data_IF_089359801023
#
_entry.id   IF_089359801023
#
_cell.length_a   1.000
_cell.length_b   1.000
_cell.length_c   1.000
_cell.angle_alpha   90.00
_cell.angle_beta   90.00
_cell.angle_gamma   90.00
#
_symmetry.space_group_name_H-M   'P 1'
#
loop_
_entity.id
_entity.type
_entity.pdbx_description
1 polymer ?
#
# COMPACT_ATOMS: atom_id res chain seq x y z
N UNK A 1 -18.66 -3.39 7.87
CA UNK A 1 -18.70 -2.90 6.55
C UNK A 1 -19.48 -1.28 7.25
N UNK A 2 -18.58 -0.30 7.37
CA UNK A 2 -18.35 0.95 8.08
C UNK A 2 -19.76 1.99 7.17
N UNK A 3 -20.53 1.97 8.11
CA UNK A 3 -21.20 3.53 7.42
C UNK A 3 -20.73 4.85 7.14
N UNK A 4 -19.78 4.64 7.11
CA UNK A 4 -18.52 5.72 7.70
C UNK A 4 -17.12 5.33 6.65
N UNK A 5 -16.67 5.96 5.81
CA UNK A 5 -15.26 5.99 5.51
C UNK A 5 -14.55 5.45 6.40
N UNK A 6 -13.82 4.77 6.22
CA UNK A 6 -12.15 3.93 7.14
C UNK A 6 -11.89 4.95 8.23
N UNK A 7 -10.97 5.08 8.81
CA UNK A 7 -10.45 6.20 9.97
C UNK A 7 -9.14 6.32 8.86
N UNK A 8 -8.89 5.97 8.08
CA UNK A 8 -7.91 6.23 7.33
C UNK A 8 -8.12 6.99 6.31
N UNK A 9 -8.86 7.55 6.54
CA UNK A 9 -9.54 8.58 5.25
C UNK A 9 -9.78 9.82 6.45
N UNK A 10 -9.02 11.02 5.87
CA UNK A 10 -9.33 12.39 6.49
C UNK A 10 -10.54 12.73 6.29
N UNK A 11 -11.83 13.63 6.60
CA UNK A 11 -12.85 14.10 6.50
C UNK A 11 -13.10 14.77 5.04
N UNK A 12 -13.84 14.49 4.09
CA UNK A 12 -13.69 15.11 2.48
C UNK A 12 -12.82 14.10 1.89
N UNK A 13 -11.87 13.34 1.99
CA UNK A 13 -11.24 12.03 1.10
C UNK A 13 -12.79 11.49 0.04
N UNK A 14 -12.43 11.55 -0.99
CA UNK A 14 -13.60 10.20 -1.33
C UNK A 14 -13.02 9.22 -1.29
N UNK A 15 -13.53 8.10 -0.15
CA UNK A 15 -13.75 6.75 -0.07
C UNK A 15 -13.42 5.92 -1.38
N UNK A 16 -11.91 5.37 -1.29
CA UNK A 16 -12.12 4.53 -2.47
C UNK A 16 -11.65 3.27 -2.40
N UNK A 17 -12.36 2.48 -3.17
CA UNK A 17 -12.61 0.71 -2.78
C UNK A 17 -11.04 0.98 -2.79
N UNK A 18 -9.59 0.96 -3.56
CA UNK A 18 -8.52 0.81 -3.10
C UNK A 18 -7.65 1.25 -1.90
N UNK A 19 -8.43 2.21 -0.92
CA UNK A 19 -8.09 2.04 0.45
C UNK A 19 -8.92 1.55 1.68
N UNK A 20 -9.90 0.62 0.88
CA UNK A 20 -10.46 -0.28 2.16
C UNK A 20 -9.96 -0.99 2.98
N UNK A 21 -9.93 -1.08 4.33
CA UNK A 21 -9.11 -1.99 4.96
C UNK A 21 -9.87 -3.68 4.99
N UNK A 22 -9.20 -4.57 3.88
CA UNK A 22 -9.74 -6.05 3.94
C UNK A 22 -9.34 -6.65 5.09
N UNK A 23 -8.85 -6.08 5.99
CA UNK A 23 -8.54 -7.08 7.20
C UNK A 23 -9.07 -7.75 8.13
N UNK A 24 -10.44 -7.45 8.27
CA UNK A 24 -11.35 -8.68 9.37
C UNK A 24 -11.58 -9.80 9.35
N UNK A 25 -11.27 -10.52 7.62
CA UNK A 25 -11.00 -11.93 8.14
C UNK A 25 -9.21 -12.30 8.02
N UNK A 26 -8.52 -11.26 7.94
CA UNK A 26 -7.19 -11.97 7.65
C UNK A 26 -6.28 -12.20 9.79
N UNK A 27 -7.06 -11.88 10.57
CA UNK A 27 -6.49 -12.28 11.71
C UNK A 27 -6.62 -13.51 12.02
N UNK A 28 -4.98 -13.50 12.50
CA UNK A 28 -4.87 -15.28 12.94
C UNK A 28 -4.14 -15.00 14.25
N UNK A 29 -5.14 -16.22 15.33
CA UNK A 29 -4.84 -16.07 16.75
C UNK A 29 -3.07 -16.91 16.52
N UNK A 30 -2.85 -15.81 17.51
CA UNK A 30 -0.83 -15.80 17.94
C UNK A 30 -0.10 -14.76 17.05
N UNK A 31 -1.09 -14.25 15.91
CA UNK A 31 -0.70 -12.71 15.32
C UNK A 31 -0.49 -11.59 16.60
N UNK A 32 0.78 -11.21 16.51
CA UNK A 32 1.42 -9.87 17.43
C UNK A 32 0.13 -9.30 17.19
N UNK A 33 -0.90 -8.37 17.94
CA UNK A 33 -0.89 -7.50 17.84
C UNK A 33 -0.78 -6.11 17.69
N UNK A 34 -1.57 -5.01 16.71
CA UNK A 34 -0.15 -4.17 16.60
C UNK A 34 -0.80 -2.96 17.75
N UNK A 35 -1.51 -3.07 18.35
CA UNK A 35 -1.60 -2.93 19.72
C UNK A 35 -0.93 -3.74 20.68
N UNK A 36 0.51 -2.35 21.47
CA UNK A 36 1.70 -3.19 22.06
C UNK A 36 1.18 -2.36 23.35
N UNK A 37 1.12 -2.97 24.64
CA UNK A 37 1.22 -2.18 26.15
C UNK A 37 2.80 -2.06 26.48
N UNK A 38 3.18 -1.09 27.22
CA UNK A 38 4.08 -0.58 27.77
C UNK A 38 4.28 -1.42 28.96
N UNK A 39 4.63 -2.85 29.00
CA UNK A 39 5.05 -3.17 30.20
C UNK A 39 6.04 -3.23 31.04
N UNK A 40 5.71 -2.61 32.95
CA UNK A 40 6.88 -2.90 33.34
C UNK A 40 7.13 -3.93 34.16
N UNK A 41 8.15 -4.75 34.34
CA UNK A 41 8.78 -5.73 34.33
C UNK A 41 9.94 -5.60 35.18
N UNK A 42 9.64 -6.74 36.68
CA UNK A 42 10.36 -6.72 37.94
C UNK A 42 10.57 -5.41 38.73
N UNK A 43 9.35 -4.48 38.95
CA UNK A 43 9.45 -3.23 39.11
C UNK A 43 10.06 -3.54 40.63
N UNK A 44 10.55 -2.63 41.29
CA UNK A 44 11.67 -2.28 42.44
C UNK A 44 12.78 -3.17 42.43
N UNK A 45 13.26 -3.66 41.68
CA UNK A 45 14.58 -4.38 41.86
C UNK A 45 15.51 -3.71 40.18
N UNK A 46 16.76 -4.23 40.50
CA UNK A 46 17.77 -3.82 39.92
C UNK A 46 17.60 -4.14 38.44
N UNK A 47 16.50 -5.39 38.04
CA UNK A 47 16.62 -5.85 36.73
C UNK A 47 15.60 -5.03 36.04
N UNK A 48 14.64 -4.13 36.66
CA UNK A 48 13.76 -3.37 36.36
C UNK A 48 14.26 -2.74 35.32
N UNK A 49 12.71 -3.29 33.43
CA UNK A 49 12.91 -2.69 32.31
C UNK A 49 11.44 -2.73 32.08
N UNK A 50 11.32 -1.95 30.97
CA UNK A 50 9.78 -2.08 29.91
C UNK A 50 10.23 -2.82 28.93
N UNK A 51 9.36 -3.34 28.79
CA UNK A 51 9.12 -3.96 27.02
C UNK A 51 7.93 -3.80 26.42
N UNK A 52 7.78 -3.77 25.18
CA UNK A 52 6.71 -3.75 24.33
C UNK A 52 5.96 -5.37 24.60
N UNK A 53 4.61 -5.50 25.39
CA UNK A 53 3.91 -6.87 24.89
C UNK A 53 3.06 -6.40 24.11
N UNK A 54 2.84 -6.96 23.31
CA UNK A 54 1.50 -6.94 22.12
C UNK A 54 0.66 -8.19 22.58
N UNK A 55 -0.47 -7.39 22.47
CA UNK A 55 -2.16 -8.39 23.40
C UNK A 55 -2.29 -9.09 22.39
N UNK A 56 -2.52 -10.27 22.75
CA UNK A 56 -2.77 -11.46 22.41
C UNK A 56 -4.40 -11.48 22.68
N UNK A 57 -5.18 -10.75 22.11
CA UNK A 57 -6.31 -11.48 21.89
C UNK A 57 -7.18 -12.57 21.94
N UNK A 58 -7.00 -13.48 21.49
CA UNK A 58 -7.31 -14.43 21.07
C UNK A 58 -6.94 -15.95 22.41
N UNK A 59 -8.14 -16.16 23.55
CA UNK A 59 -7.85 -17.48 24.29
C UNK A 59 -7.33 -18.52 22.66
N UNK A 60 -6.78 -19.30 23.29
CA UNK A 60 -6.79 -20.79 22.31
C UNK A 60 -8.05 -21.97 22.57
N UNK A 61 -8.23 -21.93 23.71
CA UNK A 61 -10.06 -22.53 24.04
C UNK A 61 -11.08 -21.84 23.38
N UNK A 62 -10.82 -20.53 23.04
CA UNK A 62 -12.28 -20.48 22.07
C UNK A 62 -12.44 -20.21 20.57
N UNK A 63 -11.25 -20.90 19.99
CA UNK A 63 -10.99 -21.16 18.54
C UNK A 63 -11.67 -22.00 18.36
N UNK A 64 -12.58 -22.16 17.23
CA UNK A 64 -12.90 -23.34 16.59
C UNK A 64 -12.12 -24.18 16.07
N UNK A 65 -12.23 -25.66 16.30
CA UNK A 65 -11.40 -26.90 15.86
C UNK A 65 -11.75 -27.21 14.77
N UNK A 66 -12.01 -25.91 13.69
CA UNK A 66 -12.56 -26.45 12.43
C UNK A 66 -11.44 -26.45 11.49
N UNK A 67 -11.07 -27.15 10.57
CA UNK A 67 -9.88 -27.25 9.85
C UNK A 67 -10.27 -25.88 8.46
N UNK A 68 -8.88 -25.03 8.64
CA UNK A 68 -9.25 -23.60 8.09
C UNK A 68 -10.04 -24.13 6.70
N UNK A 69 -9.72 -24.68 6.03
CA UNK A 69 -10.77 -25.18 4.48
C UNK A 69 -11.91 -25.36 4.47
N UNK A 70 -12.72 -25.69 5.59
CA UNK A 70 -14.05 -26.04 5.83
C UNK A 70 -14.64 -24.50 5.81
N UNK A 71 -13.76 -24.26 6.88
CA UNK A 71 -14.21 -22.48 7.51
C UNK A 71 -14.58 -22.00 6.16
N UNK A 72 -13.51 -21.95 5.52
CA UNK A 72 -13.50 -20.97 4.16
C UNK A 72 -14.35 -21.36 3.23
N UNK A 73 -15.06 -22.42 3.27
CA UNK A 73 -16.33 -23.38 2.13
C UNK A 73 -17.62 -22.56 3.15
N UNK A 74 -17.58 -22.88 4.21
CA UNK A 74 -18.89 -21.98 5.03
C UNK A 74 -19.05 -20.57 4.84
N UNK A 75 -18.15 -20.03 5.01
CA UNK A 75 -18.01 -18.57 5.40
C UNK A 75 -18.19 -17.92 3.47
N UNK A 76 -17.72 -18.63 2.62
CA UNK A 76 -17.96 -18.03 1.11
C UNK A 76 -19.67 -18.63 0.79
N UNK A 77 -19.53 -20.18 1.29
CA UNK A 77 -21.13 -19.92 0.85
C UNK A 77 -22.60 -19.05 1.35
N UNK A 78 -22.36 -18.89 2.85
CA UNK A 78 -23.25 -18.23 3.97
C UNK A 78 -22.90 -16.62 3.01
N UNK A 79 -21.77 -16.13 2.47
CA UNK A 79 -21.82 -14.50 1.69
C UNK A 79 -22.24 -14.64 0.34
N UNK A 80 -22.42 -15.64 -0.31
CA UNK A 80 -22.76 -16.01 -1.62
C UNK A 80 -24.05 -16.16 -1.63
N UNK A 81 -24.69 -16.86 -0.87
CA UNK A 81 -26.30 -16.70 -0.09
C UNK A 81 -26.93 -15.98 -0.11
N UNK A 82 -26.23 -15.16 0.78
CA UNK A 82 -26.91 -13.44 1.33
C UNK A 82 -26.71 -12.47 -0.17
N UNK A 83 -25.26 -12.59 -1.08
CA UNK A 83 -25.54 -12.05 -1.90
C UNK A 83 -26.23 -11.76 -3.33
N UNK A 84 -26.69 -12.93 -3.37
CA UNK A 84 -27.26 -13.77 -4.25
C UNK A 84 -29.26 -13.53 -4.08
N UNK A 85 -29.14 -13.29 -2.83
CA UNK A 85 -30.75 -13.28 -1.94
C UNK A 85 -30.71 -11.74 -2.32
N UNK A 86 -29.95 -10.59 -2.01
CA UNK A 86 -29.68 -9.07 -1.53
C UNK A 86 -29.59 -8.51 -3.39
N UNK A 87 -29.00 -9.61 -4.15
CA UNK A 87 -29.18 -8.75 -5.73
C UNK A 87 -30.21 -8.91 -6.22
N UNK A 88 -31.58 -9.58 -5.54
CA UNK A 88 -32.63 -10.12 -6.34
C UNK A 88 -33.76 -9.23 -5.34
N UNK A 89 -33.14 -9.02 -4.38
CA UNK A 89 -34.17 -8.23 -3.35
C UNK A 89 -33.66 -6.79 -2.69
N UNK A 90 -33.02 -5.75 -3.81
CA UNK A 90 -32.42 -4.74 -3.39
C UNK A 90 -33.50 -3.77 -3.23
N UNK A 91 -34.47 -3.58 -3.69
CA UNK A 91 -35.38 -2.71 -3.01
C UNK A 91 -36.02 -2.57 -1.82
N UNK A 92 -36.41 -3.94 -1.47
CA UNK A 92 -36.86 -4.39 0.13
C UNK A 92 -35.78 -4.19 1.00
N UNK A 93 -34.69 -4.45 1.11
CA UNK A 93 -33.30 -4.31 1.75
C UNK A 93 -33.02 -2.79 1.59
N UNK A 94 -32.90 -2.01 0.70
CA UNK A 94 -33.28 -1.01 0.71
C UNK A 94 -34.30 -0.07 1.61
N UNK A 95 -35.05 -0.62 1.66
CA UNK A 95 -36.37 -0.11 2.43
C UNK A 95 -36.15 -0.65 4.19
N UNK A 96 -36.10 -2.10 4.02
CA UNK A 96 -35.42 -2.01 5.41
C UNK A 96 -34.16 -1.20 5.83
N UNK A 97 -33.16 -1.11 5.59
CA UNK A 97 -32.27 -0.24 5.43
C UNK A 97 -32.35 1.22 5.92
N UNK A 98 -33.33 1.91 4.81
CA UNK A 98 -34.00 3.40 5.54
C UNK A 98 -34.79 3.50 6.46
N UNK A 99 -35.85 2.52 6.65
CA UNK A 99 -36.58 2.86 7.83
C UNK A 99 -35.47 2.49 9.15
N UNK A 100 -34.74 1.28 9.38
CA UNK A 100 -34.65 0.91 10.72
C UNK A 100 -33.07 1.87 10.74
N UNK A 101 -32.44 2.56 10.03
CA UNK A 101 -30.83 3.29 10.15
C UNK A 101 -31.37 4.99 9.96
N UNK A 102 -32.51 5.49 9.84
CA UNK A 102 -32.24 6.71 10.01
C UNK A 102 -32.26 7.28 11.27
N UNK A 103 -31.55 8.53 11.13
CA UNK A 103 -31.07 9.31 12.30
C UNK A 103 -30.06 8.60 13.02
N UNK A 104 -29.47 7.44 12.69
CA UNK A 104 -28.90 6.35 13.90
C UNK A 104 -27.21 7.45 14.25
N UNK A 105 -27.02 7.31 15.37
CA UNK A 105 -25.93 8.06 15.80
C UNK A 105 -24.54 6.73 14.86
N UNK A 106 -23.66 7.45 14.21
CA UNK A 106 -22.47 6.86 14.25
C UNK A 106 -21.07 7.52 14.52
N UNK A 107 -20.76 6.89 15.86
CA UNK A 107 -19.02 7.55 16.07
C UNK A 107 -17.96 7.69 14.94
N UNK A 108 -17.76 8.80 14.88
CA UNK A 108 -16.45 9.29 14.30
C UNK A 108 -15.27 9.28 14.66
N UNK A 109 -14.28 8.47 14.21
CA UNK A 109 -13.03 8.41 15.08
C UNK A 109 -11.92 9.69 14.42
N UNK A 110 -11.39 10.75 14.68
CA UNK A 110 -10.82 11.75 13.94
C UNK A 110 -9.20 11.48 14.15
N UNK A 111 -8.88 10.92 14.59
CA UNK A 111 -7.98 10.28 14.52
C UNK A 111 -7.97 8.75 15.88
N UNK A 112 -6.57 7.87 15.40
CA UNK A 112 -6.53 6.70 16.48
C UNK A 112 -6.90 7.01 17.93
N UNK A 113 -7.53 5.89 18.62
CA UNK A 113 -7.44 6.46 20.29
C UNK A 113 -6.48 6.40 20.80
N UNK A 114 -5.59 5.25 20.38
CA UNK A 114 -3.95 4.70 20.71
C UNK A 114 -3.50 5.90 20.57
N UNK A 115 -3.30 6.94 20.26
CA UNK A 115 -2.60 8.07 19.50
C UNK A 115 -3.31 9.44 20.58
N UNK A 116 -4.04 9.13 20.77
CA UNK A 116 -5.04 10.15 21.84
C UNK A 116 -4.38 9.74 23.35
N UNK A 117 -4.49 8.41 23.58
CA UNK A 117 -4.35 7.69 24.55
C UNK A 117 -2.48 8.15 25.30
N UNK A 118 -1.54 8.04 23.47
CA UNK A 118 -0.29 8.21 24.04
C UNK A 118 0.13 9.66 24.50
N UNK A 119 -1.10 10.72 23.59
CA UNK A 119 -0.32 12.20 24.10
C UNK A 119 -0.53 12.91 25.11
N UNK A 120 -2.09 11.96 25.92
CA UNK A 120 -2.63 12.20 27.13
C UNK A 120 -1.58 11.92 27.99
N UNK A 121 -0.59 10.54 27.89
CA UNK A 121 0.32 9.87 28.52
C UNK A 121 1.65 10.83 28.87
N UNK A 122 2.01 11.67 27.82
CA UNK A 122 3.10 11.95 27.66
C UNK A 122 2.48 13.70 28.19
N UNK A 123 1.11 14.00 28.03
CA UNK A 123 1.33 15.36 28.82
C UNK A 123 1.38 15.28 30.39
N UNK A 124 0.83 14.33 31.15
CA UNK A 124 0.94 13.74 32.39
C UNK A 124 2.79 13.78 32.81
N UNK A 125 3.76 13.91 31.65
CA UNK A 125 5.05 14.08 32.88
C UNK A 125 5.48 15.29 33.33
N UNK A 126 5.93 15.38 34.29
CA UNK A 126 6.36 16.38 35.51
C UNK A 126 6.15 17.69 34.81
N UNK A 127 7.35 17.39 33.58
CA UNK A 127 7.83 18.69 33.69
C UNK A 127 7.02 19.58 32.53
N UNK A 128 5.87 18.67 31.85
CA UNK A 128 4.99 19.37 30.86
C UNK A 128 4.00 19.95 31.48
N UNK A 129 3.59 18.97 32.88
CA UNK A 129 2.37 19.32 33.56
C UNK A 129 2.10 20.44 34.05
N UNK A 130 3.00 20.51 34.91
CA UNK A 130 3.94 21.82 35.96
C UNK A 130 3.48 23.48 35.25
N UNK A 131 3.18 23.25 33.96
CA UNK A 131 2.91 24.68 33.46
C UNK A 131 1.76 24.63 32.66
N UNK A 132 0.80 24.93 32.79
CA UNK A 132 -0.70 24.66 31.98
C UNK A 132 -0.15 25.39 30.27
N UNK A 133 0.55 26.10 30.06
CA UNK A 133 1.17 26.39 28.42
C UNK A 133 1.83 25.45 27.79
N UNK A 134 2.75 24.46 28.76
CA UNK A 134 3.74 23.36 28.32
C UNK A 134 2.54 22.08 27.98
N UNK A 135 1.90 22.51 29.25
CA UNK A 135 0.35 20.82 29.07
C UNK A 135 -0.04 20.97 27.81
N UNK A 136 -0.74 22.27 27.69
CA UNK A 136 -2.02 22.90 26.59
C UNK A 136 -0.81 22.38 25.15
N UNK A 137 0.33 23.29 24.99
CA UNK A 137 1.22 22.47 23.88
C UNK A 137 1.58 21.32 23.41
N UNK A 138 2.11 20.32 24.42
CA UNK A 138 1.88 18.72 24.03
C UNK A 138 0.75 18.32 23.84
N UNK A 139 -0.65 18.36 24.09
CA UNK A 139 -1.83 18.56 24.17
C UNK A 139 -1.85 18.91 22.04
N UNK A 140 -1.59 19.66 21.96
CA UNK A 140 -1.41 20.38 20.29
C UNK A 140 -0.88 19.63 19.36
N UNK A 141 0.13 18.29 20.20
CA UNK A 141 0.58 17.75 19.33
C UNK A 141 0.22 17.02 18.18
N UNK A 142 -1.46 15.93 18.54
CA UNK A 142 -2.02 15.67 17.46
C UNK A 142 -3.03 16.23 16.45
N UNK A 143 -2.85 17.69 16.64
CA UNK A 143 -2.96 18.66 15.66
C UNK A 143 -2.21 19.36 14.60
N UNK A 144 -0.79 18.50 14.97
CA UNK A 144 0.47 18.54 13.98
C UNK A 144 0.48 17.97 12.54
N UNK A 145 0.65 18.07 11.23
CA UNK A 145 0.45 17.96 10.02
C UNK A 145 -0.96 16.71 9.72
N UNK A 146 -2.15 17.89 10.24
CA UNK A 146 -3.52 17.35 10.15
C UNK A 146 -3.99 18.82 9.24
N UNK A 147 -3.60 19.03 8.50
CA UNK A 147 -4.36 20.10 7.54
C UNK A 147 -5.95 19.77 7.04
N UNK A 148 -5.97 18.47 6.66
CA UNK A 148 -7.37 18.50 6.10
C UNK A 148 -8.54 18.10 7.07
N UNK A 149 -8.23 18.33 8.01
CA UNK A 149 -9.05 18.05 9.57
C UNK A 149 -9.78 19.30 9.33
N UNK A 150 -11.32 19.80 9.78
CA UNK A 150 -11.32 20.81 9.87
C UNK A 150 -10.98 21.90 11.30
N UNK A 151 -10.41 23.02 11.16
CA UNK A 151 -9.99 23.60 12.66
C UNK A 151 -10.87 23.51 13.77
N UNK A 152 -12.39 23.45 13.58
CA UNK A 152 -13.33 23.63 14.39
C UNK A 152 -13.04 22.08 15.48
N UNK A 153 -13.15 21.04 14.66
CA UNK A 153 -12.77 19.39 15.25
C UNK A 153 -11.50 19.46 15.77
N UNK A 154 -10.40 20.16 15.57
CA UNK A 154 -9.10 19.95 16.56
C UNK A 154 -8.81 20.58 17.40
N UNK A 155 -9.84 22.40 17.24
CA UNK A 155 -10.49 22.51 18.46
C UNK A 155 -10.86 22.05 19.72
N UNK A 156 -11.94 21.36 19.18
CA UNK A 156 -12.72 20.49 19.79
C UNK A 156 -11.95 19.46 20.38
N UNK A 157 -11.01 18.75 19.68
CA UNK A 157 -10.33 17.62 20.49
C UNK A 157 -9.52 17.91 21.12
N UNK A 158 -8.77 19.28 20.90
CA UNK A 158 -7.91 19.61 22.26
C UNK A 158 -8.74 19.94 23.36
N UNK A 159 -9.92 20.79 23.49
CA UNK A 159 -10.55 21.22 24.49
C UNK A 159 -10.95 19.47 24.93
N UNK A 160 -11.61 18.83 24.67
CA UNK A 160 -11.93 17.23 25.29
C UNK A 160 -10.54 16.65 25.88
N UNK A 161 -8.83 16.60 25.13
CA UNK A 161 -7.86 16.30 25.76
C UNK A 161 -7.34 17.09 26.96
N UNK A 162 -7.59 18.46 27.08
CA UNK A 162 -7.19 19.32 28.16
C UNK A 162 -8.41 18.44 29.52
N UNK A 163 -9.48 18.16 29.35
CA UNK A 163 -10.38 17.46 30.34
C UNK A 163 -10.17 16.29 30.69
N UNK A 164 -8.78 15.14 30.29
CA UNK A 164 -8.35 13.98 30.27
C UNK A 164 -9.32 13.18 29.53
N UNK A 165 -9.96 13.63 28.83
CA UNK A 165 -11.37 12.70 27.70
C UNK A 165 -10.68 12.38 26.25
N UNK A 166 -10.88 11.41 25.42
CA UNK A 166 -10.57 10.72 24.38
C UNK A 166 -11.49 11.58 23.68
N UNK A 167 -10.95 12.25 22.77
CA UNK A 167 -11.89 12.62 21.89
C UNK A 167 -13.13 11.99 21.36
N UNK A 168 -14.44 12.78 20.91
CA UNK A 168 -15.51 11.63 20.77
C UNK A 168 -16.35 12.37 19.93
N UNK A 169 -16.48 12.23 18.67
CA UNK A 169 -17.31 12.98 17.46
C UNK A 169 -18.36 12.01 16.96
N UNK A 170 -19.64 12.67 16.10
CA UNK A 170 -20.16 11.25 15.55
C UNK A 170 -21.24 12.26 14.70
N UNK A 171 -21.29 11.22 13.36
CA UNK A 171 -22.49 11.80 12.27
C UNK A 171 -24.02 11.23 12.86
N UNK A 172 -25.00 11.73 12.22
CA UNK A 172 -25.90 11.21 11.79
C UNK A 172 -26.05 10.29 10.78
N UNK A 173 -26.99 8.85 10.80
CA UNK A 173 -26.78 8.19 9.35
C UNK A 173 -27.70 9.04 8.14
N UNK A 174 -28.53 9.96 8.28
CA UNK A 174 -28.92 11.08 7.23
C UNK A 174 -28.31 12.25 7.05
N UNK A 175 -27.22 12.92 8.00
CA UNK A 175 -26.90 13.92 7.83
C UNK A 175 -25.20 14.03 7.17
N UNK A 176 -25.18 14.94 6.89
CA UNK A 176 -23.67 15.04 6.47
C UNK A 176 -22.89 16.23 7.38
N UNK A 177 -23.47 16.33 8.66
CA UNK A 177 -22.81 17.09 9.58
C UNK A 177 -21.76 16.20 10.87
N UNK A 178 -20.42 17.34 11.13
CA UNK A 178 -20.22 16.40 12.20
C UNK A 178 -20.87 16.92 13.86
N UNK A 179 -20.43 16.14 14.47
CA UNK A 179 -21.65 16.52 15.83
C UNK A 179 -20.57 16.44 17.12
N UNK A 180 -20.39 17.34 18.10
CA UNK A 180 -20.14 16.76 19.15
C UNK A 180 -21.43 17.27 20.28
N UNK A 181 -21.45 16.45 21.30
CA UNK A 181 -22.32 16.04 21.63
C UNK A 181 -24.09 16.41 20.98
N UNK A 182 -24.56 16.69 21.20
CA UNK A 182 -25.80 16.87 20.84
C UNK A 182 -25.86 18.68 20.27
N UNK A 183 -24.75 18.94 19.39
CA UNK A 183 -24.62 19.76 18.93
C UNK A 183 -23.78 20.16 17.48
N UNK A 184 -24.31 20.59 16.69
CA UNK A 184 -23.16 20.43 15.30
C UNK A 184 -22.34 21.10 15.58
N UNK A 185 -20.71 20.81 15.30
CA UNK A 185 -19.84 20.82 15.56
C UNK A 185 -19.14 21.72 14.01
N UNK A 186 -19.06 21.01 12.93
CA UNK A 186 -18.89 20.91 11.57
C UNK A 186 -19.81 20.71 10.67
N UNK A 187 -20.10 21.71 9.70
CA UNK A 187 -21.70 21.25 8.55
C UNK A 187 -20.86 20.75 7.25
N UNK A 188 -21.76 20.45 6.98
CA UNK A 188 -21.39 19.80 5.18
C UNK A 188 -20.28 18.96 5.10
N UNK A 189 -19.54 18.01 6.08
CA UNK A 189 -18.17 17.74 6.21
C UNK A 189 -18.18 16.35 5.18
N UNK A 190 -19.63 15.98 4.84
CA UNK A 190 -19.44 14.65 3.68
C UNK A 190 -20.12 15.00 2.21
N UNK A 191 -19.55 14.43 1.67
CA UNK A 191 -20.39 14.99 -0.11
C UNK A 191 -21.36 14.24 0.31
N UNK A 192 -21.97 13.17 0.35
CA UNK A 192 -23.22 12.48 0.82
C UNK A 192 -23.54 11.46 2.62
N UNK A 193 -24.88 11.97 2.66
CA UNK A 193 -25.24 10.72 4.14
C UNK A 193 -24.14 9.68 3.98
N UNK A 194 -24.04 9.04 5.16
CA UNK A 194 -23.46 7.79 5.83
C UNK A 194 -24.59 6.64 5.05
N UNK A 195 -25.99 7.20 4.93
CA UNK A 195 -27.29 5.54 5.04
C UNK A 195 -27.55 5.96 3.44
N UNK A 196 -27.11 7.28 2.61
CA UNK A 196 -27.25 7.52 0.79
C UNK A 196 -25.90 6.47 0.33
N UNK A 197 -25.12 6.63 0.69
CA UNK A 197 -23.64 5.85 0.63
C UNK A 197 -23.83 4.20 1.08
N UNK A 198 -24.65 3.85 2.01
CA UNK A 198 -24.71 2.67 1.93
C UNK A 198 -25.93 2.34 0.67
N UNK A 199 -26.90 2.76 0.85
CA UNK A 199 -28.39 2.37 -0.30
C UNK A 199 -27.66 2.19 -2.10
N UNK A 200 -26.57 3.47 -1.78
CA UNK A 200 -25.81 3.41 -3.46
C UNK A 200 -25.27 2.19 -3.50
N UNK A 201 -24.91 1.79 -2.62
CA UNK A 201 -23.93 0.24 -2.59
C UNK A 201 -24.74 -1.16 -2.63
N UNK A 202 -25.90 -0.69 -2.08
CA UNK A 202 -27.05 -1.99 -2.38
C UNK A 202 -27.36 -2.08 -3.78
N UNK A 203 -27.67 -0.68 -4.16
CA UNK A 203 -28.59 -0.89 -5.62
C UNK A 203 -27.15 -1.03 -6.59
N UNK A 204 -26.03 -0.89 -6.31
CA UNK A 204 -24.32 -1.60 -6.91
C UNK A 204 -24.24 -2.77 -7.30
N UNK A 205 -24.75 -3.43 -6.13
CA UNK A 205 -24.35 -5.05 -5.86
C UNK A 205 -24.47 -5.59 -7.29
N UNK A 206 -23.43 -6.02 -7.77
CA UNK A 206 -23.69 -7.32 -9.31
C UNK A 206 -22.52 -8.66 -8.58
N UNK A 207 -22.49 -9.34 -10.04
CA UNK A 207 -21.67 -10.43 -9.58
C UNK A 207 -20.38 -10.31 -10.07
N UNK A 208 -20.10 -9.41 -10.58
CA UNK A 208 -18.41 -8.88 -10.26
C UNK A 208 -17.85 -8.88 -9.16
N UNK A 209 -18.99 -7.94 -8.28
CA UNK A 209 -18.39 -7.42 -6.47
C UNK A 209 -18.92 -9.02 -5.49
N UNK A 210 -19.64 -9.82 -6.59
CA UNK A 210 -19.76 -10.78 -5.33
C UNK A 210 -18.40 -11.52 -5.52
N UNK A 211 -17.88 -12.24 -7.21
CA UNK A 211 -16.81 -12.76 -7.32
C UNK A 211 -15.46 -12.24 -6.69
N UNK A 212 -15.52 -10.84 -6.20
CA UNK A 212 -14.19 -9.83 -6.63
C UNK A 212 -14.51 -10.30 -4.29
N UNK A 213 -15.15 -10.13 -4.39
CA UNK A 213 -15.38 -10.58 -2.73
C UNK A 213 -15.14 -12.21 -1.99
N UNK A 214 -16.18 -13.01 -3.34
CA UNK A 214 -15.18 -14.49 -2.30
C UNK A 214 -13.66 -14.58 -2.74
N UNK A 215 -13.09 -14.35 -3.64
CA UNK A 215 -11.71 -14.22 -3.79
C UNK A 215 -11.13 -13.79 -2.68
N UNK A 216 -11.78 -12.48 -1.82
CA UNK A 216 -10.78 -11.88 -1.30
C UNK A 216 -11.39 -12.97 0.39
N UNK A 217 -12.16 -13.39 0.20
CA UNK A 217 -12.48 -13.98 1.49
C UNK A 217 -11.55 -15.07 1.81
N UNK A 218 -11.20 -16.01 0.23
CA UNK A 218 -10.59 -16.68 -0.02
C UNK A 218 -8.62 -16.10 0.25
N UNK A 219 -8.67 -15.20 -0.24
CA UNK A 219 -6.67 -14.82 -0.04
C UNK A 219 -6.84 -14.64 1.63
N UNK A 220 -7.69 -14.00 2.29
CA UNK A 220 -7.36 -13.51 3.69
C UNK A 220 -7.00 -14.85 4.55
N UNK A 221 -7.97 -16.04 3.89
CA UNK A 221 -7.58 -17.41 4.96
C UNK A 221 -6.51 -18.18 3.93
N UNK A 222 -6.02 -17.66 2.83
CA UNK A 222 -4.72 -18.19 2.28
C UNK A 222 -3.80 -17.48 3.37
N UNK A 223 -4.01 -16.25 3.42
CA UNK A 223 -2.78 -15.66 4.54
C UNK A 223 -2.53 -16.15 5.98
N UNK A 224 -3.92 -16.46 6.34
CA UNK A 224 -4.25 -16.94 8.06
C UNK A 224 -3.72 -18.43 8.20
N UNK A 225 -3.36 -19.46 6.64
CA UNK A 225 -2.92 -20.28 6.59
C UNK A 225 -1.28 -20.86 6.52
N UNK A 226 -0.68 -19.66 5.68
CA UNK A 226 0.52 -19.66 5.21
C UNK A 226 0.94 -19.05 6.72
N UNK A 227 0.79 -18.23 7.49
CA UNK A 227 1.33 -18.68 8.79
C UNK A 227 1.17 -19.48 10.03
N UNK A 228 0.06 -19.99 10.01
CA UNK A 228 0.06 -21.55 10.64
C UNK A 228 0.89 -22.55 10.22
N UNK A 229 1.22 -22.64 9.01
CA UNK A 229 2.04 -23.51 8.36
C UNK A 229 3.15 -22.91 8.16
N UNK A 230 3.80 -21.90 8.82
CA UNK A 230 5.22 -21.35 9.06
C UNK A 230 6.50 -22.07 9.89
N UNK A 231 5.43 -23.49 10.36
CA UNK A 231 6.38 -24.80 10.98
C UNK A 231 6.12 -26.00 10.17
N UNK A 232 5.96 -26.13 9.43
CA UNK A 232 5.67 -27.47 8.57
C UNK A 232 6.34 -27.36 7.55
N UNK A 233 7.72 -28.44 7.85
CA UNK A 233 8.55 -28.62 6.40
C UNK A 233 7.71 -28.29 5.67
N UNK A 234 7.50 -27.71 4.29
CA UNK A 234 7.15 -27.93 3.02
C UNK A 234 7.89 -28.68 2.34
N UNK A 235 8.25 -30.03 2.75
CA UNK A 235 9.11 -30.91 1.79
C UNK A 235 8.34 -30.60 0.27
N UNK A 236 9.00 -30.46 -0.36
CA UNK A 236 8.59 -30.35 -1.59
C UNK A 236 8.48 -31.89 -1.93
N UNK A 237 7.54 -32.47 -2.15
CA UNK A 237 7.71 -33.81 -2.41
C UNK A 237 8.13 -33.84 -3.71
N UNK A 238 9.27 -34.93 -3.82
CA UNK A 238 9.98 -34.74 -5.13
C UNK A 238 9.01 -35.48 -6.25
N UNK A 239 8.07 -36.20 -5.64
CA UNK A 239 6.71 -36.18 -6.80
C UNK A 239 6.36 -35.09 -7.71
N UNK A 240 6.26 -33.79 -7.12
CA UNK A 240 5.96 -32.96 -8.41
C UNK A 240 6.33 -32.53 -9.41
N UNK A 241 8.11 -32.92 -9.41
CA UNK A 241 8.91 -32.73 -9.95
C UNK A 241 8.99 -33.87 -11.38
N UNK A 242 8.11 -34.43 -11.60
CA UNK A 242 7.41 -35.31 -12.50
C UNK A 242 6.61 -34.21 -13.67
N UNK A 243 6.65 -32.83 -13.88
CA UNK A 243 6.13 -32.48 -14.79
C UNK A 243 6.35 -33.41 -16.01
N UNK A 244 5.37 -33.68 -16.71
CA UNK A 244 5.35 -34.61 -17.44
C UNK A 244 5.86 -33.53 -18.64
N UNK A 245 6.33 -33.90 -19.40
CA UNK A 245 6.88 -33.04 -21.20
C UNK A 245 5.98 -33.11 -21.98
N UNK A 246 4.79 -32.18 -21.31
CA UNK A 246 3.97 -31.80 -22.04
C UNK A 246 4.41 -30.33 -23.17
N UNK A 247 3.84 -30.09 -24.03
CA UNK A 247 4.17 -28.82 -24.86
C UNK A 247 3.24 -28.06 -24.04
N UNK A 248 3.84 -26.70 -23.46
CA UNK A 248 3.48 -26.13 -22.44
C UNK A 248 3.43 -25.04 -23.30
N UNK A 249 1.94 -24.82 -23.71
CA UNK A 249 1.30 -23.91 -24.24
C UNK A 249 1.71 -22.20 -23.79
N UNK A 250 2.99 -21.81 -24.13
CA UNK A 250 2.79 -20.87 -23.07
C UNK A 250 2.08 -19.14 -23.61
N UNK A 251 1.27 -18.98 -24.65
CA UNK A 251 0.11 -18.26 -25.14
C UNK A 251 -0.85 -18.73 -24.38
N UNK A 252 -1.29 -19.62 -23.80
CA UNK A 252 -2.56 -20.49 -22.99
C UNK A 252 -2.29 -20.28 -21.89
N UNK A 253 -0.83 -20.13 -21.20
CA UNK A 253 -0.54 -19.80 -19.89
C UNK A 253 -0.89 -18.23 -19.47
N UNK A 254 -0.41 -17.31 -20.34
CA UNK A 254 0.11 -15.93 -20.39
C UNK A 254 -1.84 -15.92 -20.08
N UNK A 255 -3.03 -16.19 -21.53
CA UNK A 255 -3.95 -15.75 -20.99
C UNK A 255 -4.93 -16.62 -19.71
N UNK A 256 -4.47 -17.34 -19.27
CA UNK A 256 -5.19 -18.08 -18.26
C UNK A 256 -4.73 -17.36 -16.66
N UNK A 257 -3.03 -16.56 -16.79
CA UNK A 257 -2.80 -15.58 -15.92
C UNK A 257 -3.49 -14.09 -16.09
N UNK A 258 -3.56 -13.46 -17.29
CA UNK A 258 -4.10 -12.36 -17.40
C UNK A 258 -5.45 -12.31 -16.80
N UNK A 259 -6.01 -13.40 -16.68
CA UNK A 259 -7.49 -12.92 -17.03
C UNK A 259 -8.22 -12.91 -15.18
N UNK A 260 -7.90 -13.76 -14.53
CA UNK A 260 -7.60 -13.54 -12.97
C UNK A 260 -7.09 -12.29 -12.60
N UNK A 261 -5.92 -11.60 -13.04
CA UNK A 261 -5.86 -10.13 -12.80
C UNK A 261 -7.11 -9.21 -13.63
N UNK A 262 -7.29 -9.11 -14.59
CA UNK A 262 -8.86 -8.50 -14.86
C UNK A 262 -9.75 -8.47 -14.06
N UNK A 263 -9.89 -9.78 -13.36
CA UNK A 263 -11.27 -9.91 -12.51
C UNK A 263 -11.04 -9.37 -11.46
N UNK A 264 -9.86 -9.17 -10.32
CA UNK A 264 -9.23 -9.00 -9.38
C UNK A 264 -8.81 -7.44 -9.35
N UNK A 265 -9.16 -6.78 -10.52
CA UNK A 265 -9.25 -5.31 -10.35
C UNK A 265 -9.81 -4.80 -9.57
N UNK A 266 -9.71 -4.01 -8.74
CA UNK A 266 -10.39 -2.97 -7.75
C UNK A 266 -10.21 -1.38 -8.60
N UNK A 267 -11.43 -1.01 -9.09
CA UNK A 267 -11.76 0.20 -9.51
C UNK A 267 -11.56 1.37 -8.78
N UNK A 268 -10.32 2.13 -9.40
CA UNK A 268 -10.72 3.81 -8.62
C UNK A 268 -11.93 4.91 -8.77
N UNK A 269 -12.14 5.15 -7.52
CA UNK A 269 -13.15 6.30 -7.73
C UNK A 269 -12.60 7.76 -8.22
N UNK A 270 -13.18 8.51 -9.14
CA UNK A 270 -12.83 9.42 -10.04
C UNK A 270 -11.40 9.64 -10.45
N UNK A 271 -10.64 10.54 -9.78
CA UNK A 271 -9.08 10.43 -10.50
C UNK A 271 -7.66 8.97 -9.87
N UNK A 272 -8.72 8.42 -8.66
CA UNK A 272 -7.94 7.62 -8.31
C UNK A 272 -7.69 6.63 -9.51
N UNK A 273 -6.70 5.81 -9.10
CA UNK A 273 -6.43 4.56 -10.17
C UNK A 273 -6.61 3.75 -9.67
N UNK A 274 -7.30 2.78 -10.56
CA UNK A 274 -7.30 0.97 -10.46
C UNK A 274 -5.81 0.55 -9.64
N UNK A 275 -6.50 -0.28 -9.13
CA UNK A 275 -5.36 -1.08 -8.07
C UNK A 275 -5.53 -2.49 -8.01
N UNK A 276 -4.65 -3.57 -7.91
CA UNK A 276 -5.13 -4.79 -7.03
C UNK A 276 -4.34 -5.17 -5.62
N UNK A 277 -5.39 -6.12 -5.36
CA UNK A 277 -4.87 -6.52 -3.33
C UNK A 277 -4.48 -7.94 -3.45
N UNK A 278 -3.70 -8.41 -2.71
CA UNK A 278 -3.00 -9.15 -2.94
C UNK A 278 -1.99 -9.29 -0.96
N UNK A 279 -1.31 -10.28 -1.34
CA UNK A 279 -0.65 -10.99 0.34
C UNK A 279 0.64 -10.35 -0.07
N UNK A 280 0.63 -9.13 1.37
CA UNK A 280 2.22 -8.98 1.65
C UNK A 280 2.35 -9.00 2.94
N UNK A 281 4.16 -9.20 2.40
CA UNK A 281 4.31 -9.87 4.08
C UNK A 281 4.71 -8.47 4.55
N UNK A 282 3.83 -8.47 6.25
CA UNK A 282 4.32 -7.59 7.07
C UNK A 282 5.41 -6.80 7.34
N UNK A 283 6.78 -7.93 7.64
CA UNK A 283 7.69 -7.39 8.33
C UNK A 283 8.88 -7.88 7.47
N UNK A 284 10.44 -7.40 7.96
CA UNK A 284 11.52 -7.43 6.88
C UNK A 284 12.03 -9.47 7.32
N UNK A 285 11.23 -9.97 8.37
CA UNK A 285 11.69 -11.35 8.45
C UNK A 285 10.44 -12.46 7.55
N UNK A 286 9.74 -11.66 6.64
CA UNK A 286 8.75 -12.81 6.17
C UNK A 286 7.94 -13.62 7.15
N UNK A 287 7.56 -12.80 8.03
CA UNK A 287 6.87 -13.83 9.09
C UNK A 287 5.45 -13.78 9.01
N UNK A 288 5.05 -12.79 8.55
CA UNK A 288 3.80 -12.56 8.31
C UNK A 288 3.08 -12.26 7.21
N UNK A 289 1.89 -12.96 6.50
CA UNK A 289 1.42 -12.43 5.66
C UNK A 289 0.10 -11.73 5.98
N UNK A 290 0.04 -10.41 5.20
CA UNK A 290 -1.53 -10.35 5.00
C UNK A 290 -2.06 -9.50 3.87
N UNK A 291 -3.32 -9.58 3.45
CA UNK A 291 -4.36 -9.00 2.74
C UNK A 291 -3.98 -7.06 2.35
N UNK A 292 -3.32 -6.97 1.40
CA UNK A 292 -3.43 -5.30 1.41
C UNK A 292 -3.55 -5.28 0.05
N UNK A 293 -3.37 -3.48 0.03
CA UNK A 293 -3.42 -2.82 -1.38
C UNK A 293 -1.70 -3.27 -1.89
N UNK A 294 -1.77 -3.56 -3.16
CA UNK A 294 -0.62 -4.01 -3.48
C UNK A 294 0.27 -2.86 -3.71
N UNK A 295 1.59 -2.71 -3.66
CA UNK A 295 2.59 -0.98 -3.74
C UNK A 295 2.71 -0.87 -5.19
N UNK A 296 3.00 0.33 -4.79
CA UNK A 296 3.64 1.20 -6.12
C UNK A 296 5.09 0.98 -6.44
N UNK A 297 5.07 -0.70 -7.13
CA UNK A 297 6.07 -1.02 -7.49
C UNK A 297 6.27 -1.87 -8.39
N UNK A 298 7.19 -2.34 -9.29
CA UNK A 298 7.37 -3.67 -10.37
C UNK A 298 7.20 -4.70 -9.59
N UNK A 299 8.36 -4.68 -8.62
CA UNK A 299 8.86 -6.12 -8.67
C UNK A 299 7.45 -6.99 -7.65
N UNK A 300 6.86 -6.35 -6.38
CA UNK A 300 6.13 -6.93 -6.11
C UNK A 300 4.60 -6.12 -5.77
N UNK A 301 4.37 -5.07 -6.91
CA UNK A 301 3.61 -4.40 -6.66
C UNK A 301 2.32 -4.58 -7.95
N UNK A 302 1.37 -2.88 -7.88
CA UNK A 302 0.65 -3.26 -8.97
C UNK A 302 1.29 -2.48 -10.46
N UNK A 303 2.10 -2.20 -10.67
CA UNK A 303 3.35 -1.75 -11.45
C UNK A 303 3.22 -2.63 -12.46
N UNK A 304 3.76 -4.30 -11.89
CA UNK A 304 4.21 -5.17 -12.64
C UNK A 304 2.88 -5.95 -13.31
N UNK A 305 1.98 -5.83 -12.51
CA UNK A 305 0.08 -6.71 -12.93
C UNK A 305 0.17 -5.31 -13.79
N UNK A 306 0.00 -4.15 -13.83
CA UNK A 306 -0.62 -3.34 -14.75
C UNK A 306 0.34 -3.34 -16.14
N UNK A 307 1.98 -3.51 -15.97
CA UNK A 307 2.55 -3.39 -17.21
C UNK A 307 2.76 -4.74 -18.06
N UNK A 308 2.22 -5.84 -17.17
CA UNK A 308 1.99 -7.36 -17.54
C UNK A 308 0.46 -7.28 -18.48
N UNK A 309 -0.62 -6.38 -18.07
CA UNK A 309 -1.69 -6.29 -19.02
C UNK A 309 -1.34 -5.88 -19.96
N UNK A 310 -0.87 -4.25 -20.31
CA UNK A 310 -0.59 -3.59 -21.59
C UNK A 310 0.14 -4.64 -22.46
N UNK A 311 1.41 -5.02 -22.12
CA UNK A 311 2.27 -6.44 -22.93
C UNK A 311 1.73 -7.45 -23.53
N UNK A 312 0.87 -8.02 -22.66
CA UNK A 312 0.03 -9.54 -22.95
C UNK A 312 -0.87 -8.48 -23.71
N UNK A 313 -1.55 -7.46 -23.04
CA UNK A 313 -3.26 -7.20 -24.02
C UNK A 313 -2.27 -6.37 -25.72
N UNK A 314 -1.00 -5.84 -25.69
CA UNK A 314 -0.55 -5.90 -27.38
C UNK A 314 -0.44 -7.20 -27.90
N UNK A 315 0.15 -7.78 -27.63
CA UNK A 315 0.98 -9.57 -28.16
C UNK A 315 -0.83 -10.12 -28.62
N UNK A 316 -1.41 -10.17 -27.65
CA UNK A 316 -2.62 -10.86 -27.77
C UNK A 316 -3.72 -10.30 -28.50
N UNK A 317 -3.82 -8.79 -28.71
CA UNK A 317 -4.49 -8.17 -29.55
C UNK A 317 -6.31 -8.07 -28.63
N UNK A 318 -5.93 -7.81 -27.23
CA UNK A 318 -6.98 -7.64 -26.13
C UNK A 318 -7.01 -6.37 -25.73
N UNK A 319 -8.19 -5.39 -26.30
CA UNK A 319 -7.66 -4.03 -25.61
C UNK A 319 -7.98 -3.59 -24.13
N UNK A 320 -9.34 -4.85 -24.08
CA UNK A 320 -9.59 -4.13 -22.34
C UNK A 320 -8.22 -4.55 -21.54
N UNK A 321 -7.24 -5.47 -21.84
CA UNK A 321 -6.32 -5.58 -21.19
C UNK A 321 -5.40 -4.52 -21.38
N UNK A 322 -5.03 -4.05 -22.29
CA UNK A 322 -4.70 -2.67 -22.22
C UNK A 322 -4.78 -1.32 -21.95
N UNK A 323 -6.39 -1.61 -22.07
CA UNK A 323 -7.05 -0.27 -21.10
C UNK A 323 -7.02 0.01 -19.73
N UNK A 324 -7.03 -1.39 -19.07
CA UNK A 324 -6.82 -1.57 -18.07
C UNK A 324 -5.83 -0.81 -17.42
N UNK A 325 -4.34 -1.55 -17.85
CA UNK A 325 -3.22 -1.53 -17.68
C UNK A 325 -2.63 0.25 -18.16
N UNK A 326 -3.14 0.98 -18.91
CA UNK A 326 -2.77 2.23 -19.51
C UNK A 326 -3.51 3.59 -18.70
N UNK A 327 -4.82 2.82 -17.93
CA UNK A 327 -5.96 3.69 -17.34
C UNK A 327 -5.26 3.83 -15.76
N UNK A 328 -4.16 2.70 -15.49
CA UNK A 328 -3.04 2.36 -14.55
C UNK A 328 -2.15 3.70 -14.50
N UNK A 329 -1.49 4.05 -15.45
CA UNK A 329 -0.47 4.35 -15.20
C UNK A 329 -0.86 6.00 -15.77
N UNK A 330 -2.04 6.32 -16.62
CA UNK A 330 -2.02 7.64 -16.95
C UNK A 330 -2.44 8.23 -15.41
N UNK A 331 -3.27 7.70 -15.00
CA UNK A 331 -3.77 8.72 -13.66
C UNK A 331 -3.02 8.37 -12.47
N UNK A 332 -1.94 7.24 -12.06
CA UNK A 332 -1.20 7.48 -11.15
C UNK A 332 -0.02 8.62 -11.85
N UNK A 333 0.07 8.49 -12.99
CA UNK A 333 1.15 9.48 -13.35
C UNK A 333 0.84 11.16 -13.38
N UNK A 334 -0.23 11.42 -12.98
CA UNK A 334 -0.94 12.64 -12.63
C UNK A 334 -1.30 12.95 -11.60
N UNK A 335 -1.40 12.05 -10.84
CA UNK A 335 -1.34 12.04 -9.63
C UNK A 335 -0.19 12.49 -8.64
N UNK A 336 0.88 11.05 -9.29
CA UNK A 336 2.32 11.80 -8.83
C UNK A 336 3.00 13.15 -9.24
N UNK A 337 2.17 13.55 -10.18
CA UNK A 337 3.03 14.94 -11.07
C UNK A 337 2.37 16.28 -9.89
N UNK A 338 0.90 15.94 -9.40
CA UNK A 338 0.25 17.42 -8.62
C UNK A 338 0.32 17.43 -7.40
N UNK A 339 1.18 16.79 -6.86
CA UNK A 339 1.66 17.09 -5.20
C UNK A 339 1.95 15.72 -4.79
N UNK A 340 3.17 14.84 -5.15
CA UNK A 340 4.00 14.26 -4.53
C UNK A 340 4.87 14.85 -2.74
N UNK A 341 4.72 14.12 -2.40
CA UNK A 341 5.85 14.32 -0.76
C UNK A 341 7.17 13.23 -1.07
N UNK A 342 8.05 13.43 -1.89
CA UNK A 342 9.10 13.04 -2.89
C UNK A 342 10.12 12.60 -1.58
N UNK A 343 10.33 13.24 -0.29
CA UNK A 343 11.15 13.15 1.00
C UNK A 343 10.28 11.35 1.69
N UNK A 344 8.86 11.32 1.48
CA UNK A 344 8.43 10.09 1.98
C UNK A 344 8.01 9.13 1.28
N UNK A 345 8.59 9.08 -0.34
CA UNK A 345 8.30 7.90 -1.04
C UNK A 345 9.41 7.21 -1.40
N UNK A 346 8.59 5.65 -1.40
CA UNK A 346 10.16 4.82 -1.49
C UNK A 346 10.62 4.93 -2.72
N UNK A 347 12.30 4.85 -2.80
CA UNK A 347 12.98 4.88 -3.79
C UNK A 347 13.69 3.30 -4.49
N UNK A 348 13.79 3.20 -5.56
CA UNK A 348 14.27 2.52 -6.34
C UNK A 348 13.59 1.93 -7.47
N UNK A 349 14.74 1.25 -8.49
CA UNK A 349 14.36 0.92 -10.14
C UNK A 349 13.47 -0.06 -10.08
N UNK A 350 13.41 -0.84 -8.84
CA UNK A 350 12.70 -2.00 -8.74
C UNK A 350 11.52 -2.46 -7.71
N UNK A 351 12.30 -1.52 -6.45
CA UNK A 351 11.18 -1.62 -5.51
C UNK A 351 10.67 -0.41 -5.03
N UNK A 352 10.81 1.11 -5.86
CA UNK A 352 10.39 2.58 -5.52
C UNK A 352 9.54 2.92 -6.88
N UNK A 353 9.56 4.12 -6.47
CA UNK A 353 8.31 5.15 -7.70
C UNK A 353 9.40 5.29 -8.51
N UNK A 354 10.84 5.20 -9.19
CA UNK A 354 11.40 4.63 -10.22
C UNK A 354 10.75 3.69 -10.56
N UNK A 355 10.51 2.56 -10.38
CA UNK A 355 10.24 0.91 -10.98
C UNK A 355 8.82 1.61 -11.81
N UNK A 356 7.88 2.58 -11.13
CA UNK A 356 6.54 3.06 -11.80
C UNK A 356 6.86 3.78 -13.20
N UNK A 357 8.05 5.09 -12.79
CA UNK A 357 8.31 5.57 -13.89
C UNK A 357 9.12 5.04 -14.97
N UNK A 358 9.65 4.14 -14.97
CA UNK A 358 10.55 3.01 -16.27
C UNK A 358 9.36 2.30 -16.78
N UNK A 359 8.22 1.68 -15.97
CA UNK A 359 7.15 1.05 -16.41
C UNK A 359 5.91 2.19 -17.03
N UNK A 360 6.24 3.08 -16.37
CA UNK A 360 5.00 4.44 -17.46
C UNK A 360 5.72 4.74 -18.77
N UNK A 361 6.85 4.78 -18.85
CA UNK A 361 7.68 4.78 -20.23
C UNK A 361 7.70 3.84 -21.20
N UNK A 362 8.18 2.60 -20.69
CA UNK A 362 7.78 1.46 -21.64
C UNK A 362 6.36 1.69 -22.04
N UNK A 363 5.15 1.43 -21.37
CA UNK A 363 4.09 1.66 -22.02
C UNK A 363 3.86 2.73 -22.98
N UNK A 364 4.00 4.18 -22.52
CA UNK A 364 3.92 4.81 -23.50
C UNK A 364 4.26 4.86 -24.58
N UNK A 365 5.16 4.22 -24.63
CA UNK A 365 6.15 3.84 -25.95
C UNK A 365 5.64 2.91 -26.37
N UNK A 366 5.31 1.95 -26.34
CA UNK A 366 4.78 0.78 -26.48
C UNK A 366 3.33 1.05 -27.24
N UNK A 367 2.97 2.30 -26.99
CA UNK A 367 1.34 2.72 -27.11
C UNK A 367 1.64 4.02 -28.16
N UNK A 368 2.57 4.59 -28.31
CA UNK A 368 3.17 5.57 -29.08
C UNK A 368 2.17 6.56 -28.74
N UNK A 369 2.00 7.11 -27.45
CA UNK A 369 2.17 8.14 -26.44
C UNK A 369 3.55 8.84 -25.95
N UNK A 370 3.64 10.00 -27.13
CA UNK A 370 4.75 10.38 -26.60
C UNK A 370 4.67 11.57 -25.73
N UNK A 371 3.43 12.04 -25.46
CA UNK A 371 2.70 13.00 -24.64
C UNK A 371 2.93 12.51 -22.95
N UNK A 372 2.63 11.44 -23.00
CA UNK A 372 2.78 10.93 -21.33
C UNK A 372 4.49 9.74 -21.24
N UNK A 373 4.96 10.01 -21.93
CA UNK A 373 6.38 9.41 -21.35
C UNK A 373 7.05 10.75 -21.21
N UNK A 374 6.85 12.11 -22.40
CA UNK A 374 7.85 13.28 -21.83
C UNK A 374 6.94 13.61 -20.78
N UNK A 375 5.99 13.14 -20.30
CA UNK A 375 5.30 13.39 -18.80
C UNK A 375 6.07 12.64 -17.47
N UNK A 376 5.84 11.43 -18.12
CA UNK A 376 6.78 10.44 -16.86
C UNK A 376 8.57 10.79 -16.99
N UNK A 377 8.79 11.24 -17.83
CA UNK A 377 10.74 12.32 -17.80
C UNK A 377 10.45 13.00 -17.20
N UNK A 378 9.55 13.82 -16.76
CA UNK A 378 9.07 15.09 -16.01
C UNK A 378 9.21 14.81 -14.69
N UNK A 379 8.49 14.23 -14.49
CA UNK A 379 8.24 13.19 -13.22
C UNK A 379 9.09 12.65 -12.49
N UNK A 380 10.35 12.07 -12.99
CA UNK A 380 11.60 11.25 -12.91
C UNK A 380 12.49 12.53 -12.74
N UNK A 381 12.40 13.51 -13.36
CA UNK A 381 13.71 14.24 -13.00
C UNK A 381 13.11 15.06 -11.95
N UNK A 382 11.73 15.44 -11.33
CA UNK A 382 11.31 16.07 -10.02
C UNK A 382 11.76 15.48 -8.57
N UNK A 383 11.62 13.76 -9.07
CA UNK A 383 11.58 12.76 -8.01
C UNK A 383 13.04 12.80 -7.84
N UNK A 384 13.93 12.52 -8.86
CA UNK A 384 15.37 12.69 -8.53
C UNK A 384 16.24 13.64 -7.95
N UNK A 385 15.40 15.07 -8.20
CA UNK A 385 15.70 16.19 -7.58
C UNK A 385 16.02 16.64 -6.21
N UNK A 386 14.94 15.82 -5.82
CA UNK A 386 14.57 15.78 -4.29
C UNK A 386 14.57 14.65 -3.69
N UNK A 387 14.98 13.65 -4.06
CA UNK A 387 15.31 12.61 -3.00
C UNK A 387 16.89 12.46 -2.62
N UNK A 388 17.49 11.67 -1.63
CA UNK A 388 18.34 11.50 -1.09
C UNK A 388 18.11 9.91 -1.24
N UNK A 389 19.06 9.25 -2.97
CA UNK A 389 19.13 7.84 -3.15
C UNK A 389 20.64 7.51 -1.68
N UNK A 390 20.59 6.52 -1.32
CA UNK A 390 21.85 6.18 -0.31
C UNK A 390 22.42 4.68 -0.85
N UNK A 391 21.78 4.02 -1.43
CA UNK A 391 21.70 2.50 -1.62
C UNK A 391 22.46 2.62 -3.57
N UNK A 392 23.51 1.92 -3.28
CA UNK A 392 24.38 1.54 -4.77
C UNK A 392 23.89 0.54 -5.62
N UNK A 393 22.94 -0.06 -5.19
CA UNK A 393 23.10 -1.85 -5.52
C UNK A 393 21.26 -1.43 -6.82
N UNK A 394 20.36 -2.83 -7.50
CA UNK A 394 20.18 -3.05 -8.63
C UNK A 394 18.27 -2.21 -8.15
N UNK A 395 18.20 -3.14 -7.21
CA UNK A 395 16.95 -2.83 -6.19
C UNK A 395 16.36 -1.98 -5.80
N UNK A 396 17.49 -0.39 -5.08
CA UNK A 396 16.87 0.53 -4.43
C UNK A 396 17.99 1.53 -4.29
N UNK A 397 18.52 1.66 -5.35
CA UNK A 397 19.94 2.12 -5.79
C UNK A 397 20.21 2.62 -7.30
N UNK A 398 21.33 3.38 -7.37
CA UNK A 398 21.76 3.87 -8.15
C UNK A 398 22.48 2.63 -9.96
N UNK A 399 22.59 1.33 -9.10
CA UNK A 399 22.80 0.99 -10.22
C UNK A 399 21.18 0.55 -11.27
N UNK A 400 20.36 0.39 -10.14
CA UNK A 400 19.06 0.67 -11.35
C UNK A 400 18.84 1.25 -12.00
N UNK A 401 18.92 2.67 -11.50
CA UNK A 401 18.67 4.22 -12.05
C UNK A 401 19.46 4.00 -13.78
N UNK A 402 20.53 3.60 -13.39
CA UNK A 402 21.72 3.52 -14.62
C UNK A 402 20.75 2.64 -15.40
N UNK A 403 20.37 1.19 -14.92
CA UNK A 403 20.42 0.10 -16.15
C UNK A 403 18.89 0.31 -16.32
N UNK A 404 17.78 0.84 -15.77
CA UNK A 404 16.39 0.96 -16.02
C UNK A 404 16.63 2.23 -16.96
N UNK A 405 17.04 3.27 -17.07
CA UNK A 405 16.76 4.64 -18.09
C UNK A 405 17.88 4.78 -18.98
N UNK A 406 19.18 3.78 -18.86
CA UNK A 406 19.64 4.28 -19.98
C UNK A 406 19.31 3.89 -21.33
N UNK A 407 18.67 2.69 -21.66
CA UNK A 407 18.17 2.51 -22.81
C UNK A 407 17.26 3.44 -23.03
N UNK A 408 16.31 4.50 -22.47
CA UNK A 408 15.78 5.31 -22.92
C UNK A 408 16.06 7.03 -23.04
N UNK A 409 17.41 7.00 -23.14
CA UNK A 409 18.06 8.38 -23.33
C UNK A 409 17.90 8.87 -25.19
N UNK A 410 18.23 7.59 -26.36
CA UNK A 410 17.72 8.10 -27.37
C UNK A 410 16.33 9.10 -27.71
N UNK A 411 15.36 8.19 -26.81
CA UNK A 411 14.02 8.54 -27.23
C UNK A 411 13.32 9.98 -26.46
N UNK A 412 14.24 10.23 -25.70
CA UNK A 412 14.24 11.55 -24.57
C UNK A 412 14.44 12.74 -25.60
N UNK A 413 13.49 13.78 -26.29
CA UNK A 413 14.29 14.96 -27.04
C UNK A 413 14.53 15.63 -25.91
N UNK A 414 14.31 15.31 -25.17
CA UNK A 414 14.80 17.15 -24.22
C UNK A 414 16.24 16.65 -23.37
N UNK A 415 17.04 15.44 -23.09
CA UNK A 415 18.26 15.31 -22.75
C UNK A 415 18.38 15.24 -21.41
N UNK A 416 16.87 15.57 -20.91
CA UNK A 416 16.56 15.41 -19.22
C UNK A 416 17.40 14.05 -18.57
N UNK A 417 17.16 12.85 -19.62
CA UNK A 417 17.22 11.76 -19.08
C UNK A 417 18.86 11.11 -19.35
N UNK A 418 19.44 12.15 -19.90
CA UNK A 418 21.12 11.74 -19.88
C UNK A 418 21.34 12.54 -19.06
N UNK A 419 20.76 13.62 -18.90
CA UNK A 419 21.54 13.90 -17.57
C UNK A 419 21.13 13.61 -16.10
N UNK A 420 20.41 12.72 -16.17
CA UNK A 420 19.84 11.68 -14.72
C UNK A 420 20.93 10.70 -14.65
N UNK A 421 21.04 10.33 -15.90
CA UNK A 421 21.45 8.90 -15.92
C UNK A 421 23.36 9.31 -15.72
N UNK A 422 23.59 10.41 -15.88
CA UNK A 422 24.93 10.92 -16.13
C UNK A 422 25.41 11.24 -14.42
N UNK A 423 24.26 11.80 -13.63
CA UNK A 423 24.29 11.97 -12.15
C UNK A 423 24.23 11.02 -11.60
N UNK A 424 23.60 9.85 -11.63
CA UNK A 424 23.38 8.89 -11.38
C UNK A 424 24.93 7.64 -11.36
N UNK A 425 25.56 7.48 -13.13
CA UNK A 425 26.53 7.03 -12.59
C UNK A 425 27.50 7.56 -12.00
N UNK A 426 27.81 9.02 -12.14
CA UNK A 426 28.36 10.03 -11.03
C UNK A 426 28.49 9.86 -9.60
N UNK A 427 27.23 9.29 -9.00
CA UNK A 427 27.15 9.25 -7.61
C UNK A 427 27.50 7.32 -7.51
N UNK A 428 27.10 6.65 -8.08
CA UNK A 428 27.36 5.24 -8.73
C UNK A 428 28.98 5.35 -8.25
N UNK A 429 29.86 5.88 -8.64
CA UNK A 429 31.30 5.62 -8.76
C UNK A 429 32.02 6.23 -8.11
N UNK A 430 31.12 7.78 -7.53
CA UNK A 430 31.79 8.05 -6.27
C UNK A 430 31.64 6.81 -4.46
N UNK A 431 30.51 6.67 -4.92
CA UNK A 431 29.70 5.70 -3.50
C UNK A 431 30.64 4.26 -3.81
N UNK A 432 30.89 3.49 -4.97
CA UNK A 432 31.49 2.62 -4.99
C UNK A 432 33.08 2.43 -5.10
N UNK A 433 33.65 3.68 -5.39
CA UNK A 433 35.41 4.30 -4.46
C UNK A 433 35.22 4.17 -3.20
N UNK A 434 34.16 4.40 -2.70
CA UNK A 434 34.54 4.53 -0.66
C UNK A 434 33.98 2.96 -0.35
N UNK A 435 33.32 1.92 -0.92
CA UNK A 435 33.45 0.94 -1.07
C UNK A 435 34.10 -0.12 -0.61
N UNK A 436 33.99 -0.65 0.51
CA UNK A 436 35.83 -2.14 0.82
C UNK A 436 34.57 -3.26 0.06
N UNK A 437 35.05 -3.67 -1.25
CA UNK A 437 34.44 -5.06 -1.76
C UNK A 437 34.15 -6.14 -0.87
N UNK A 438 35.53 -6.07 -0.32
CA UNK A 438 35.86 -7.31 1.15
C UNK A 438 34.14 -7.35 1.74
N UNK A 439 33.55 -5.70 1.97
CA UNK A 439 32.48 -5.84 2.92
C UNK A 439 31.22 -6.35 2.81
N UNK A 440 31.36 -6.30 0.89
CA UNK A 440 30.32 -6.39 0.47
C UNK A 440 29.32 -7.91 0.78
N UNK A 441 28.14 -8.13 1.44
CA UNK A 441 27.47 -9.42 2.11
C UNK A 441 27.42 -9.93 0.86
N UNK A 442 26.67 -9.23 -0.60
CA UNK A 442 26.19 -10.02 -1.26
C UNK A 442 26.91 -10.14 -2.77
N UNK A 443 26.83 -11.49 -3.79
CA UNK A 443 27.40 -10.79 -4.70
C UNK A 443 26.21 -11.18 -6.12
N UNK A 444 24.93 -11.39 -5.20
CA UNK A 444 23.87 -11.57 -6.71
C UNK A 444 24.00 -10.11 -7.24
N UNK A 445 22.37 -10.07 -8.58
CA UNK A 445 22.40 -8.93 -9.56
C UNK A 445 21.70 -7.82 -8.63
N UNK A 446 20.49 -8.28 -7.70
CA UNK A 446 19.84 -7.52 -7.14
C UNK A 446 20.53 -6.17 -5.87
N UNK A 447 21.21 -7.15 -5.45
CA UNK A 447 21.59 -6.26 -3.96
C UNK A 447 22.85 -6.84 -3.69
N UNK A 448 24.28 -6.98 -4.80
CA UNK A 448 25.26 -7.44 -4.91
C UNK A 448 26.48 -6.81 -6.40
N UNK A 449 27.84 -7.09 -6.04
CA UNK A 449 28.85 -6.95 -6.90
C UNK A 449 28.32 -7.36 -8.14
N UNK A 450 27.55 -7.82 -8.95
CA UNK A 450 27.36 -8.40 -10.24
C UNK A 450 26.18 -7.51 -10.78
N UNK A 451 25.59 -6.46 -9.80
CA UNK A 451 24.49 -5.17 -10.23
C UNK A 451 25.12 -4.40 -10.68
N UNK A 452 26.40 -4.02 -9.38
CA UNK A 452 27.31 -2.78 -9.91
C UNK A 452 27.92 -2.89 -10.66
N UNK A 453 28.75 -3.76 -11.10
CA UNK A 453 29.13 -4.40 -12.15
C UNK A 453 28.83 -4.29 -13.81
N UNK A 454 27.32 -5.06 -14.08
CA UNK A 454 26.53 -4.61 -14.94
C UNK A 454 26.30 -3.05 -15.28
N UNK A 455 26.08 -2.23 -14.26
CA UNK A 455 25.77 -0.87 -14.45
C UNK A 455 26.73 -0.30 -14.90
N UNK A 456 27.99 -0.52 -13.91
CA UNK A 456 28.97 0.44 -14.60
C UNK A 456 29.96 -0.11 -16.22
N UNK A 457 29.47 -1.46 -16.47
CA UNK A 457 29.66 -1.58 -17.74
C UNK A 457 28.60 -1.28 -19.00
N UNK A 458 27.53 -1.08 -18.70
CA UNK A 458 26.54 -0.49 -19.34
C UNK A 458 26.91 1.11 -19.95
N UNK A 459 27.62 1.99 -18.76
CA UNK A 459 28.38 3.45 -19.22
C UNK A 459 28.95 3.18 -20.30
N UNK A 460 29.76 2.20 -20.67
CA UNK A 460 30.78 2.28 -21.77
C UNK A 460 30.54 2.31 -22.84
N UNK A 461 28.87 2.23 -23.06
CA UNK A 461 28.66 2.77 -24.68
C UNK A 461 27.61 3.91 -24.59
N UNK A 462 27.85 4.75 -23.48
CA UNK A 462 26.98 5.88 -22.57
C UNK A 462 27.91 7.25 -23.36
N UNK A 463 29.27 7.48 -23.61
CA UNK A 463 30.26 8.58 -23.80
C UNK A 463 30.31 9.29 -22.62
N UNK A 464 29.50 8.58 -21.20
CA UNK A 464 29.89 8.62 -20.25
C UNK A 464 31.16 8.38 -19.52
N UNK A 465 32.12 7.86 -20.32
CA UNK A 465 33.19 7.19 -19.86
C UNK A 465 34.09 8.05 -18.93
N UNK A 466 34.86 7.46 -17.76
CA UNK A 466 35.87 7.81 -16.91
C UNK A 466 36.78 6.89 -16.53
N UNK A 467 38.21 7.18 -16.43
CA UNK A 467 39.04 6.50 -16.10
C UNK A 467 38.93 5.86 -14.67
N UNK A 468 37.88 6.10 -14.07
CA UNK A 468 37.24 5.76 -12.73
C UNK A 468 36.51 4.91 -12.63
N UNK A 469 35.54 4.62 -13.67
CA UNK A 469 34.66 3.60 -14.09
C UNK A 469 35.75 2.22 -14.45
N UNK A 470 36.57 2.45 -15.28
CA UNK A 470 37.36 1.19 -15.63
C UNK A 470 38.14 0.83 -14.06
N UNK A 471 38.81 1.75 -13.72
CA UNK A 471 39.61 0.91 -12.50
C UNK A 471 38.22 0.35 -11.65
N UNK A 472 37.41 0.67 -11.25
CA UNK A 472 36.26 0.03 -10.32
C UNK A 472 35.76 -1.43 -10.66
N UNK A 473 35.56 -1.32 -12.28
CA UNK A 473 35.36 -2.71 -13.45
C UNK A 473 36.68 -3.74 -13.42
N UNK A 474 37.49 -2.94 -13.23
CA UNK A 474 38.67 -4.13 -12.90
C UNK A 474 38.71 -4.42 -11.26
N UNK A 475 38.39 -3.77 -10.40
CA UNK A 475 38.02 -3.64 -8.84
C UNK A 475 37.32 -4.81 -8.35
N UNK A 476 36.13 -4.90 -9.49
CA UNK A 476 34.87 -5.81 -9.24
C UNK A 476 35.16 -6.90 -9.88
N UNK A 477 35.77 -7.33 -10.58
CA UNK A 477 36.00 -8.22 -11.34
C UNK A 477 36.70 -9.27 -10.45
#
# INVERSE_FOLDING_TARGET
>A
VGLLPSALHSPGQKADKSSTDVGALGYTPGQKSPFSTLVLHRPLTDEMHFSLEFLDRTDPALLPSLDPREEIALVQCGYQSFMVWAMAHKTELSNVIRQEFKGVNIRFVAEQTQRYSETLRLATHPDLHKDPKLHSMALWRTALFRHQVPEQVLVSEHEQLIKGDIPCFHFLSDCTDIFFDSQVLVKDVLESTPLSHVLKGVQNLNEDELKLNLWLIQLSFAAKISQSAAHTDYLFSESAVKASKSDINVNQMVQELAHPLMQTRVEGHGEHPPTWIGGRTSDTAFQYWRVDKLSLELFSGSVGVALNLVRSGVIFEEPAWVSAGESFFQKTLANLANGTDWENIHHGAQSGVESFLWAAMEVFELLGDKQGHQKAVRVLAQCLSKSTLYDLDVSSGYAGIVLAFSPHIDSDSTGTLADLVAFSVNSLVQGAQALDVASLQYSGFAHGVCGLYAALARTKGLEIENEATDSLIKKLL
#
